data_IF_406939787351
#
_entry.id   IF_406939787351
#
_cell.length_a   1.000
_cell.length_b   1.000
_cell.length_c   1.000
_cell.angle_alpha   90.00
_cell.angle_beta   90.00
_cell.angle_gamma   90.00
#
_symmetry.space_group_name_H-M   'P 1'
#
loop_
_entity.id
_entity.type
_entity.pdbx_description
1 polymer ?
#
# COMPACT_ATOMS: atom_id res chain seq x y z
N UNK A 1 9.67 11.10 10.53
CA UNK A 1 11.00 11.20 11.64
C UNK A 1 11.92 10.55 10.56
N UNK A 2 11.77 9.75 9.83
CA UNK A 2 13.20 9.01 8.93
C UNK A 2 13.52 10.31 7.88
N UNK A 3 12.41 11.09 6.97
CA UNK A 3 12.48 12.24 6.20
C UNK A 3 13.38 13.52 6.89
N UNK A 4 13.00 13.55 8.30
CA UNK A 4 13.39 15.12 8.86
C UNK A 4 15.06 14.98 9.15
N UNK A 5 15.24 13.52 9.92
CA UNK A 5 16.30 13.09 10.09
C UNK A 5 17.61 13.11 8.82
N UNK A 6 17.06 12.45 7.79
CA UNK A 6 17.68 12.12 6.47
C UNK A 6 18.46 13.78 5.43
N UNK A 7 16.89 14.30 6.29
CA UNK A 7 17.36 16.23 5.31
C UNK A 7 18.21 16.81 6.35
N UNK A 8 18.32 16.39 7.81
CA UNK A 8 19.02 17.26 8.70
C UNK A 8 20.49 16.76 8.56
N UNK A 9 21.30 15.96 8.21
CA UNK A 9 22.27 15.17 7.97
C UNK A 9 22.81 15.39 6.60
N UNK A 10 21.85 15.68 5.30
CA UNK A 10 22.46 15.83 4.10
C UNK A 10 22.47 17.09 3.95
N UNK A 11 21.85 18.67 5.41
CA UNK A 11 22.51 19.61 5.34
C UNK A 11 24.09 20.31 6.27
N UNK A 12 23.85 19.31 6.94
CA UNK A 12 24.67 19.49 7.73
C UNK A 12 25.87 19.30 7.38
N UNK A 13 26.62 18.30 5.93
CA UNK A 13 27.65 17.75 5.16
C UNK A 13 27.35 18.10 3.83
N UNK A 14 26.78 19.30 3.05
CA UNK A 14 26.45 20.17 2.19
C UNK A 14 27.71 21.03 1.79
N UNK A 15 29.15 21.17 2.66
CA UNK A 15 29.98 21.46 2.40
C UNK A 15 30.37 23.14 3.06
N UNK A 16 31.13 23.68 3.74
CA UNK A 16 31.26 24.97 3.76
C UNK A 16 32.00 26.02 2.52
N UNK A 17 31.80 25.16 1.91
CA UNK A 17 31.72 26.20 0.28
C UNK A 17 30.20 26.62 -0.52
N UNK A 18 28.98 26.15 0.39
CA UNK A 18 28.27 26.77 -0.43
C UNK A 18 27.81 28.43 0.20
N UNK A 19 28.18 29.03 -0.38
CA UNK A 19 27.57 30.33 -0.20
C UNK A 19 26.01 30.46 -0.43
N UNK A 20 25.45 30.95 0.96
CA UNK A 20 24.23 31.48 0.87
C UNK A 20 23.26 31.35 -0.60
N UNK A 21 22.40 30.19 -0.22
CA UNK A 21 21.05 30.80 -0.52
C UNK A 21 20.08 28.89 -0.87
N UNK A 22 19.52 28.88 0.52
CA UNK A 22 18.81 27.43 0.27
C UNK A 22 19.45 26.05 -0.20
N UNK A 23 20.29 25.45 0.16
CA UNK A 23 20.85 24.28 -0.24
C UNK A 23 20.04 23.22 -0.56
N UNK A 24 19.78 23.24 -2.55
CA UNK A 24 18.98 22.43 -2.59
C UNK A 24 19.35 20.79 -2.80
N UNK A 25 18.78 19.96 -1.90
CA UNK A 25 19.52 18.10 -1.84
C UNK A 25 19.66 18.06 -3.37
N UNK A 26 18.64 18.64 -3.98
CA UNK A 26 18.69 18.01 -5.92
C UNK A 26 19.46 18.28 -6.57
N UNK A 27 19.92 17.14 -7.31
CA UNK A 27 20.74 16.73 -8.05
C UNK A 27 22.16 16.07 -7.58
N UNK A 28 22.37 16.16 -5.95
CA UNK A 28 23.55 16.15 -5.55
C UNK A 28 23.69 13.92 -5.77
N UNK A 29 24.49 13.59 -5.29
CA UNK A 29 24.79 11.87 -5.65
C UNK A 29 24.20 11.12 -4.27
N UNK A 30 23.10 10.50 -4.56
CA UNK A 30 22.81 9.69 -2.97
C UNK A 30 23.85 9.00 -2.28
N UNK A 31 25.03 8.61 -2.35
CA UNK A 31 26.00 8.19 -1.84
C UNK A 31 26.87 9.01 -0.85
N UNK A 32 26.44 10.31 -0.49
CA UNK A 32 26.64 11.43 0.14
C UNK A 32 26.08 10.72 1.61
N UNK A 33 25.14 10.87 1.33
CA UNK A 33 23.69 10.15 2.10
C UNK A 33 24.29 8.85 2.82
N UNK A 34 24.58 7.81 2.08
CA UNK A 34 24.92 6.69 2.75
C UNK A 34 26.20 6.98 2.94
N UNK A 35 27.24 7.28 2.85
CA UNK A 35 28.54 7.98 3.52
C UNK A 35 28.52 8.67 4.97
N UNK A 36 27.25 9.24 5.30
CA UNK A 36 27.03 9.50 6.94
C UNK A 36 26.11 9.06 7.36
N UNK A 37 26.00 8.02 7.11
CA UNK A 37 25.01 6.85 7.79
C UNK A 37 25.95 5.64 8.24
N UNK A 38 25.65 5.33 9.44
CA UNK A 38 26.50 4.01 9.68
C UNK A 38 25.00 3.04 9.47
N UNK A 39 25.97 2.41 8.27
CA UNK A 39 25.02 0.78 8.00
C UNK A 39 25.35 -0.29 8.39
N UNK A 40 24.18 -0.97 8.37
CA UNK A 40 24.07 -2.34 9.36
C UNK A 40 23.54 -3.33 7.91
N UNK A 41 24.53 -4.11 7.69
CA UNK A 41 23.84 -5.38 6.64
C UNK A 41 23.07 -6.13 6.73
N UNK A 42 22.00 -6.66 5.96
CA UNK A 42 21.16 -7.61 6.55
C UNK A 42 21.25 -8.28 5.49
N UNK A 43 21.18 -9.39 6.11
CA UNK A 43 21.09 -10.89 5.19
C UNK A 43 19.97 -11.37 4.60
N UNK A 44 19.37 -11.28 3.78
CA UNK A 44 18.34 -11.22 2.80
C UNK A 44 18.72 -11.38 1.26
N UNK A 45 19.22 -12.62 0.82
CA UNK A 45 19.17 -12.44 -0.86
C UNK A 45 18.00 -11.86 -1.59
N UNK A 46 17.12 -11.95 -1.37
CA UNK A 46 16.21 -11.44 -2.14
C UNK A 46 15.35 -10.25 -1.57
N UNK A 47 15.52 -9.57 -0.30
CA UNK A 47 15.19 -8.51 0.34
C UNK A 47 14.95 -7.31 -0.14
N UNK A 48 16.53 -7.70 -1.44
CA UNK A 48 16.44 -6.21 -2.71
C UNK A 48 16.52 -6.90 -3.69
N UNK A 49 15.78 -7.03 -4.54
CA UNK A 49 16.16 -7.57 -5.90
C UNK A 49 15.58 -6.59 -6.43
N UNK A 50 17.19 -6.20 -7.47
CA UNK A 50 17.23 -5.17 -8.24
C UNK A 50 16.42 -5.53 -9.82
N UNK A 51 15.53 -4.79 -10.53
CA UNK A 51 15.29 -5.43 -12.10
C UNK A 51 15.67 -4.48 -12.98
N UNK A 52 17.35 -4.96 -13.37
CA UNK A 52 17.80 -4.20 -14.31
C UNK A 52 17.45 -4.51 -15.89
N UNK A 53 17.33 -5.97 -15.93
CA UNK A 53 16.67 -6.89 -17.15
C UNK A 53 15.25 -7.02 -17.43
N UNK A 54 14.70 -7.26 -18.64
CA UNK A 54 13.50 -7.59 -19.02
C UNK A 54 13.22 -9.20 -18.14
N UNK A 55 14.51 -9.79 -18.05
CA UNK A 55 14.25 -11.17 -17.14
C UNK A 55 14.23 -10.45 -15.92
N UNK A 56 14.67 -9.78 -15.63
CA UNK A 56 14.40 -9.49 -14.27
C UNK A 56 12.60 -9.07 -13.45
N UNK A 57 12.72 -8.68 -14.15
CA UNK A 57 10.83 -7.78 -14.60
C UNK A 57 10.14 -9.21 -14.56
N UNK A 58 10.05 -10.29 -15.36
CA UNK A 58 9.84 -11.40 -15.88
C UNK A 58 9.45 -12.24 -13.96
N UNK A 59 10.73 -12.28 -13.47
CA UNK A 59 11.44 -12.73 -12.41
C UNK A 59 10.47 -12.57 -11.25
N UNK A 60 10.32 -11.11 -11.10
CA UNK A 60 9.65 -9.92 -9.92
C UNK A 60 8.54 -10.51 -10.10
N UNK A 61 8.01 -10.56 -11.22
CA UNK A 61 6.13 -10.25 -11.90
C UNK A 61 6.12 -11.71 -11.88
N UNK A 62 6.54 -12.81 -11.79
CA UNK A 62 6.17 -14.38 -11.14
C UNK A 62 6.24 -14.33 -9.08
N UNK A 63 6.97 -14.08 -8.86
CA UNK A 63 7.06 -13.69 -7.47
C UNK A 63 5.86 -12.80 -7.42
N UNK A 64 5.58 -11.96 -7.60
CA UNK A 64 4.85 -11.10 -7.55
C UNK A 64 2.73 -12.36 -7.67
N UNK A 65 3.07 -13.08 -8.75
CA UNK A 65 1.87 -13.72 -9.01
C UNK A 65 2.11 -15.43 -7.98
N UNK A 66 2.79 -15.73 -7.48
CA UNK A 66 3.07 -16.52 -6.32
C UNK A 66 2.54 -16.35 -5.27
N UNK A 67 2.89 -14.94 -4.73
CA UNK A 67 1.79 -14.22 -3.32
C UNK A 67 0.36 -14.11 -3.82
N UNK A 68 0.13 -13.80 -4.84
CA UNK A 68 -1.38 -14.15 -5.55
C UNK A 68 -2.25 -15.47 -5.20
N UNK A 69 -1.08 -16.57 -5.64
CA UNK A 69 -1.46 -17.93 -5.50
C UNK A 69 -1.71 -17.91 -3.73
N UNK A 70 -0.55 -17.80 -2.90
CA UNK A 70 -0.69 -17.92 -1.55
C UNK A 70 -2.16 -16.79 -0.87
N UNK A 71 -2.50 -15.95 -1.55
CA UNK A 71 -3.93 -15.57 -1.33
C UNK A 71 -5.12 -16.47 -1.72
N UNK A 72 -4.95 -16.61 -2.62
CA UNK A 72 -6.42 -17.72 -2.96
C UNK A 72 -6.10 -18.75 -2.16
N UNK A 73 -5.26 -19.77 -1.78
CA UNK A 73 -4.72 -20.54 -1.17
C UNK A 73 -5.37 -20.42 0.48
N UNK A 74 -4.39 -19.22 0.95
CA UNK A 74 -5.21 -18.94 2.38
C UNK A 74 -7.07 -18.22 2.22
N UNK A 75 -7.38 -17.97 1.12
CA UNK A 75 -8.96 -17.53 0.92
C UNK A 75 -9.70 -19.18 0.84
N UNK A 76 -9.39 -19.92 0.30
CA UNK A 76 -9.79 -21.38 0.33
C UNK A 76 -9.62 -22.15 1.63
N UNK A 77 -8.79 -21.89 1.96
CA UNK A 77 -8.73 -22.44 3.36
C UNK A 77 -9.58 -21.62 4.93
N UNK A 78 -9.58 -20.50 5.00
CA UNK A 78 -10.49 -19.61 5.69
C UNK A 78 -11.63 -20.28 5.44
N UNK A 79 -12.67 -20.27 3.79
CA UNK A 79 -13.75 -20.55 3.92
C UNK A 79 -14.04 -22.15 4.02
N UNK A 80 -13.11 -23.04 4.10
CA UNK A 80 -13.23 -24.38 4.08
C UNK A 80 -13.65 -24.55 5.76
N UNK A 81 -12.81 -23.67 6.38
CA UNK A 81 -12.63 -23.51 8.45
C UNK A 81 -13.83 -22.92 8.39
N UNK A 82 -13.90 -22.00 8.02
CA UNK A 82 -15.67 -21.14 8.60
C UNK A 82 -16.84 -21.58 7.90
N UNK A 83 -16.73 -23.07 6.87
CA UNK A 83 -17.74 -23.58 6.47
C UNK A 83 -18.45 -22.53 5.60
N UNK A 84 -18.01 -21.69 4.43
CA UNK A 84 -18.33 -20.77 3.79
C UNK A 84 -18.45 -21.08 2.53
N UNK A 85 -19.69 -21.17 1.92
CA UNK A 85 -19.90 -21.58 0.13
C UNK A 85 -20.21 -19.65 -0.37
N UNK A 86 -18.74 -18.89 -0.56
CA UNK A 86 -19.26 -17.55 -0.95
C UNK A 86 -18.14 -17.13 -2.25
N UNK A 87 -18.98 -17.60 -2.84
CA UNK A 87 -17.87 -16.68 -4.85
C UNK A 87 -18.42 -15.38 -4.87
N UNK A 88 -17.49 -14.42 -3.94
CA UNK A 88 -17.12 -13.01 -4.16
C UNK A 88 -16.00 -12.73 -4.93
N UNK A 89 -16.38 -11.93 -6.14
CA UNK A 89 -15.16 -10.90 -6.45
C UNK A 89 -14.20 -10.50 -5.30
N UNK A 90 -13.24 -11.07 -4.76
CA UNK A 90 -12.06 -10.55 -4.12
C UNK A 90 -11.36 -9.44 -4.75
N UNK A 91 -11.40 -8.95 -5.58
CA UNK A 91 -10.60 -7.74 -6.62
C UNK A 91 -11.64 -6.35 -6.19
N UNK A 92 -12.96 -6.48 -6.18
CA UNK A 92 -13.55 -5.57 -5.62
C UNK A 92 -13.73 -5.57 -3.97
N UNK A 93 -13.43 -6.21 -3.24
CA UNK A 93 -13.24 -5.80 -1.68
C UNK A 93 -11.85 -5.15 -1.94
N UNK A 94 -10.98 -5.68 -2.16
CA UNK A 94 -9.58 -5.33 -2.30
C UNK A 94 -9.29 -3.97 -2.91
N UNK A 95 -10.02 -3.38 -3.59
CA UNK A 95 -9.99 -2.10 -4.78
C UNK A 95 -10.73 -1.29 -3.86
N UNK A 96 -12.26 -1.38 -3.15
CA UNK A 96 -12.71 -0.86 -1.77
C UNK A 96 -12.16 -0.62 -0.52
N UNK A 97 -10.93 -1.41 -0.37
CA UNK A 97 -10.42 -1.26 0.76
C UNK A 97 -9.20 -0.64 0.40
N UNK A 98 -8.51 -0.41 -0.65
CA UNK A 98 -7.65 0.58 -1.21
C UNK A 98 -8.04 1.92 -1.07
N UNK A 99 -9.31 2.13 -1.83
CA UNK A 99 -9.56 3.21 -1.57
C UNK A 99 -10.42 3.92 -0.69
N UNK A 100 -10.80 3.43 0.10
CA UNK A 100 -10.85 3.45 1.92
C UNK A 100 -9.87 3.89 2.78
N UNK A 101 -8.71 3.32 2.41
CA UNK A 101 -7.45 3.40 2.96
C UNK A 101 -6.99 4.73 2.58
N UNK A 102 -6.87 5.32 1.20
CA UNK A 102 -6.38 6.24 0.74
C UNK A 102 -7.36 7.70 1.06
N UNK A 103 -8.69 7.38 0.35
CA UNK A 103 -9.66 8.16 1.08
C UNK A 103 -9.97 8.99 2.14
N UNK A 104 -9.84 7.88 3.32
CA UNK A 104 -10.18 8.55 4.73
C UNK A 104 -9.11 8.13 5.48
N UNK A 105 -8.67 7.23 5.83
CA UNK A 105 -7.03 6.61 6.62
C UNK A 105 -7.39 5.19 6.59
N UNK A 106 -5.42 5.10 6.29
CA UNK A 106 -5.44 3.74 6.36
C UNK A 106 -6.15 2.69 7.47
N UNK A 107 -6.77 2.71 8.55
CA UNK A 107 -7.55 1.67 9.37
C UNK A 107 -8.35 1.39 8.67
N UNK A 108 -9.24 2.59 7.60
CA UNK A 108 -10.18 2.10 7.06
C UNK A 108 -10.55 1.22 6.70
N UNK A 109 -9.36 0.37 5.56
CA UNK A 109 -9.35 -0.99 4.55
C UNK A 109 -9.88 -1.49 5.15
N UNK A 110 -9.71 -2.39 6.97
CA UNK A 110 -10.19 -3.48 7.14
C UNK A 110 -11.57 -3.31 8.02
N UNK A 111 -12.06 -1.82 8.55
CA UNK A 111 -13.38 -1.61 8.85
C UNK A 111 -14.26 -1.36 7.83
N UNK A 112 -14.32 -1.15 6.82
CA UNK A 112 -14.89 -0.53 5.84
C UNK A 112 -15.15 -2.37 5.35
N UNK A 113 -14.29 -3.23 4.57
CA UNK A 113 -14.25 -4.65 4.23
C UNK A 113 -15.37 -5.17 5.62
N UNK A 114 -15.03 -5.28 6.75
CA UNK A 114 -16.03 -5.90 7.74
C UNK A 114 -17.53 -5.98 7.49
N UNK A 115 -17.64 -4.15 7.70
CA UNK A 115 -19.06 -3.56 7.80
C UNK A 115 -20.07 -4.46 6.22
N UNK A 116 -19.00 -4.45 5.24
CA UNK A 116 -19.48 -4.61 3.77
C UNK A 116 -19.96 -6.48 3.88
N UNK A 117 -18.96 -6.99 4.50
CA UNK A 117 -19.29 -8.18 4.77
C UNK A 117 -20.51 -8.44 5.73
N UNK A 118 -20.71 -7.80 7.11
CA UNK A 118 -21.60 -7.72 8.12
C UNK A 118 -22.93 -6.99 7.23
N UNK A 119 -22.88 -6.38 6.52
CA UNK A 119 -24.16 -5.95 6.00
C UNK A 119 -24.87 -6.45 4.71
N UNK A 120 -23.89 -6.94 4.21
CA UNK A 120 -24.33 -7.90 2.91
C UNK A 120 -25.19 -9.80 3.73
N UNK A 121 -24.50 -9.90 4.84
CA UNK A 121 -25.01 -11.11 5.52
C UNK A 121 -26.55 -10.42 6.22
N UNK A 122 -26.20 -9.57 6.45
CA UNK A 122 -27.96 -9.22 7.11
C UNK A 122 -28.60 -8.58 5.79
N UNK A 123 -28.49 -8.73 4.79
CA UNK A 123 -29.15 -8.70 3.59
C UNK A 123 -29.72 -9.92 2.61
N UNK A 124 -29.42 -10.91 3.38
CA UNK A 124 -29.69 -12.63 2.95
C UNK A 124 -28.75 -13.00 2.59
N UNK A 125 -27.22 -12.42 2.46
CA UNK A 125 -26.29 -12.87 1.96
C UNK A 125 -25.78 -13.20 0.79
N UNK A 126 -24.89 -13.66 0.11
CA UNK A 126 -24.66 -13.78 -1.38
C UNK A 126 -23.44 -12.70 -2.11
N UNK A 127 -23.43 -13.45 -3.08
CA UNK A 127 -22.57 -12.61 -3.93
C UNK A 127 -23.00 -10.94 -3.91
N UNK A 128 -23.88 -11.00 -5.08
CA UNK A 128 -25.18 -9.93 -5.64
C UNK A 128 -24.98 -8.60 -3.90
N UNK A 129 -25.27 -9.10 -2.76
CA UNK A 129 -25.53 -8.37 -1.64
C UNK A 129 -23.87 -7.61 -1.36
N UNK A 130 -23.02 -8.55 -1.13
CA UNK A 130 -21.64 -7.83 -1.04
C UNK A 130 -21.21 -6.91 -2.16
N UNK A 131 -21.30 -7.05 -3.63
CA UNK A 131 -21.45 -6.15 -4.43
C UNK A 131 -22.11 -5.09 -4.63
N UNK A 132 -23.03 -5.08 -3.73
CA UNK A 132 -24.05 -3.85 -3.83
C UNK A 132 -23.13 -3.22 -2.69
N UNK A 133 -23.57 -3.91 -1.68
CA UNK A 133 -22.71 -3.30 -0.51
C UNK A 133 -21.40 -2.66 -0.55
N UNK A 134 -20.23 -3.16 -1.48
CA UNK A 134 -19.54 -2.91 -1.25
C UNK A 134 -19.34 -1.72 -2.71
N UNK A 135 -20.44 -1.37 -4.08
CA UNK A 135 -20.73 -0.49 -4.04
C UNK A 135 -20.94 0.68 -3.42
N UNK A 136 -22.08 0.66 -2.80
CA UNK A 136 -22.09 2.16 -1.82
C UNK A 136 -21.06 2.37 -0.89
N UNK A 137 -20.13 1.63 -0.55
CA UNK A 137 -19.30 1.90 0.56
C UNK A 137 -17.99 2.30 -0.32
N UNK A 138 -18.38 2.09 -1.68
CA UNK A 138 -16.85 2.92 -2.45
C UNK A 138 -17.60 4.03 -2.98
N UNK A 139 -18.43 4.23 -3.30
CA UNK A 139 -19.04 5.81 -3.33
C UNK A 139 -19.17 6.68 -1.77
N UNK A 140 -18.93 6.23 -1.10
CA UNK A 140 -18.92 6.87 0.19
C UNK A 140 -17.46 6.95 0.28
N UNK A 141 -16.51 6.34 0.41
CA UNK A 141 -15.06 6.55 0.63
C UNK A 141 -14.73 7.88 -1.01
N UNK A 142 -15.04 7.80 -1.79
CA UNK A 142 -14.86 8.42 -2.98
C UNK A 142 -15.09 10.03 -2.65
N UNK A 143 -16.80 10.21 -2.20
CA UNK A 143 -17.23 11.48 -2.05
C UNK A 143 -16.26 12.00 -0.80
N UNK A 144 -15.84 11.19 0.72
CA UNK A 144 -15.06 11.68 1.74
C UNK A 144 -13.43 12.43 1.23
N UNK A 145 -13.51 11.41 -0.01
CA UNK A 145 -11.95 11.59 0.01
C UNK A 145 -11.79 13.20 -0.97
N UNK A 146 -12.95 13.35 -1.81
CA UNK A 146 -13.25 14.82 -2.73
C UNK A 146 -13.58 15.74 -1.57
N UNK A 147 -14.17 15.86 -0.31
CA UNK A 147 -14.91 16.48 0.30
C UNK A 147 -13.29 16.85 1.42
N UNK A 148 -12.62 16.11 1.47
CA UNK A 148 -11.34 16.70 2.19
C UNK A 148 -10.35 16.66 1.51
N UNK A 149 -10.23 17.25 -0.19
CA UNK A 149 -9.66 17.44 -1.13
C UNK A 149 -9.88 18.85 -1.27
N UNK A 150 -11.42 19.35 -1.27
CA UNK A 150 -11.82 20.82 -1.35
C UNK A 150 -11.55 21.37 -0.10
N UNK A 151 -11.25 20.44 1.10
CA UNK A 151 -11.35 21.08 2.31
C UNK A 151 -10.01 21.65 2.42
N UNK A 152 -8.97 21.10 1.61
CA UNK A 152 -7.19 21.82 1.87
C UNK A 152 -7.02 22.90 0.45
N UNK A 153 -8.36 22.69 -0.73
CA UNK A 153 -8.02 23.82 -1.66
C UNK A 153 -8.01 24.89 -1.08
#
# INVERSE_FOLDING_TARGET
ALRRELAALARDRAGRDARADGARLTGLPLRRLTGALRLTRVSDAVASFDCDTWDDLATARARIREHGHVLDEWISAAKDELGIDLDVDTGILLDLARDAAHGVARPAAPLTTFLVGYAAGRAGGGPEAVAETARKAAALAQRWAEEAAALRA
#
